data_IF_401431843624
#
_entry.id   IF_401431843624
#
_cell.length_a   1.000
_cell.length_b   1.000
_cell.length_c   1.000
_cell.angle_alpha   90.00
_cell.angle_beta   90.00
_cell.angle_gamma   90.00
#
_symmetry.space_group_name_H-M   'P 1'
#
loop_
_entity.id
_entity.type
_entity.pdbx_description
1 polymer ?
#
# COMPACT_ATOMS: atom_id res chain seq x y z
N UNK A 1 -12.29 -16.71 -0.04
CA UNK A 1 -13.54 -15.61 -1.33
C UNK A 1 -14.08 -14.66 -0.41
N UNK A 2 -14.41 -13.27 -0.62
CA UNK A 2 -15.46 -12.25 0.49
C UNK A 2 -16.34 -12.55 -0.76
N UNK A 3 -17.44 -12.15 0.41
CA UNK A 3 -18.94 -12.55 -0.84
C UNK A 3 -19.00 -11.30 -1.91
N UNK A 4 -18.44 -10.02 -2.02
CA UNK A 4 -18.08 -9.26 -2.47
C UNK A 4 -17.24 -9.81 -4.05
N UNK A 5 -15.91 -10.40 -3.93
CA UNK A 5 -15.45 -11.00 -4.62
C UNK A 5 -16.00 -12.18 -5.49
N UNK A 6 -17.02 -12.95 -4.66
CA UNK A 6 -17.71 -13.98 -5.21
C UNK A 6 -18.61 -13.44 -5.75
N UNK A 7 -19.37 -11.90 -5.84
CA UNK A 7 -20.45 -11.24 -6.40
C UNK A 7 -19.79 -11.09 -7.89
N UNK A 8 -18.75 -10.11 -7.82
CA UNK A 8 -18.55 -9.94 -8.34
C UNK A 8 -17.90 -10.48 -9.73
N UNK A 9 -17.35 -11.79 -9.45
CA UNK A 9 -16.70 -13.14 -10.58
C UNK A 9 -18.14 -13.29 -10.96
N UNK A 10 -19.16 -13.44 -10.76
CA UNK A 10 -20.52 -14.50 -10.95
C UNK A 10 -20.64 -13.08 -12.12
N UNK A 11 -21.10 -12.05 -11.92
CA UNK A 11 -21.21 -11.04 -13.09
C UNK A 11 -20.37 -10.97 -13.87
N UNK A 12 -18.79 -10.92 -14.01
CA UNK A 12 -17.80 -11.05 -14.91
C UNK A 12 -17.85 -12.05 -15.59
N UNK A 13 -18.59 -13.73 -15.07
CA UNK A 13 -18.75 -14.81 -15.81
C UNK A 13 -20.04 -14.42 -16.80
N UNK A 14 -21.00 -14.13 -15.82
CA UNK A 14 -22.21 -13.48 -17.17
C UNK A 14 -21.60 -12.46 -18.06
N UNK A 15 -20.67 -11.40 -17.65
CA UNK A 15 -20.39 -10.31 -18.99
C UNK A 15 -19.92 -11.24 -20.00
N UNK A 16 -18.88 -12.13 -19.89
CA UNK A 16 -18.27 -12.99 -20.75
C UNK A 16 -19.20 -14.25 -21.26
N UNK A 17 -20.27 -14.25 -20.59
CA UNK A 17 -21.33 -15.16 -21.73
C UNK A 17 -20.89 -16.66 -20.84
N UNK A 18 -20.80 -16.43 -20.18
CA UNK A 18 -19.86 -17.67 -19.08
C UNK A 18 -21.62 -17.65 -18.37
N UNK A 19 -22.66 -17.65 -18.71
CA UNK A 19 -23.93 -18.62 -17.92
C UNK A 19 -24.19 -19.03 -16.86
N UNK A 20 -23.87 -20.32 -17.37
CA UNK A 20 -23.77 -21.17 -16.36
C UNK A 20 -22.55 -21.20 -15.28
N UNK A 21 -21.73 -20.61 -15.30
CA UNK A 21 -20.66 -20.43 -14.30
C UNK A 21 -21.03 -19.93 -13.47
N UNK A 22 -21.83 -18.28 -14.31
CA UNK A 22 -22.52 -17.53 -12.81
C UNK A 22 -23.62 -17.69 -12.42
N UNK A 23 -24.44 -18.49 -13.16
CA UNK A 23 -25.70 -19.13 -12.20
C UNK A 23 -24.92 -20.47 -11.05
N UNK A 24 -24.10 -21.00 -11.56
CA UNK A 24 -23.20 -22.04 -10.21
C UNK A 24 -22.95 -21.27 -9.08
N UNK A 25 -22.06 -20.00 -9.38
CA UNK A 25 -21.15 -19.22 -8.54
C UNK A 25 -22.58 -18.48 -7.69
N UNK A 26 -23.30 -17.87 -8.12
CA UNK A 26 -24.63 -17.13 -7.82
C UNK A 26 -25.21 -18.05 -6.89
N UNK A 27 -25.62 -19.56 -7.25
CA UNK A 27 -25.87 -20.08 -6.35
C UNK A 27 -25.38 -20.42 -5.09
N UNK A 28 -24.03 -20.89 -5.39
CA UNK A 28 -23.40 -21.05 -4.03
C UNK A 28 -23.35 -20.35 -3.20
N UNK A 29 -23.25 -18.72 -3.78
CA UNK A 29 -23.13 -17.54 -3.08
C UNK A 29 -24.58 -17.67 -1.86
N UNK A 30 -25.85 -18.02 -2.24
CA UNK A 30 -26.18 -17.61 -1.49
C UNK A 30 -27.05 -18.90 -0.72
N UNK A 31 -26.35 -19.94 -0.73
CA UNK A 31 -26.07 -21.22 -0.23
C UNK A 31 -25.34 -20.90 1.10
N UNK A 32 -24.45 -20.63 0.77
CA UNK A 32 -22.97 -20.44 1.81
C UNK A 32 -23.40 -19.34 2.88
N UNK A 33 -24.34 -18.18 2.35
CA UNK A 33 -24.87 -17.09 3.15
C UNK A 33 -26.48 -16.78 3.05
N UNK A 34 -27.46 -17.83 3.37
CA UNK A 34 -28.53 -17.90 3.35
C UNK A 34 -29.23 -16.62 4.22
N UNK A 35 -28.54 -16.19 5.11
CA UNK A 35 -29.13 -15.15 5.87
C UNK A 35 -28.87 -13.52 5.76
N UNK A 36 -27.56 -13.63 4.72
CA UNK A 36 -26.66 -12.57 4.49
C UNK A 36 -27.31 -11.51 3.38
N UNK A 37 -27.41 -10.32 3.52
CA UNK A 37 -28.56 -9.82 2.68
C UNK A 37 -27.70 -9.27 1.49
N UNK A 38 -26.63 -8.45 1.70
CA UNK A 38 -25.62 -8.44 0.59
C UNK A 38 -25.05 -9.36 -0.43
N UNK A 39 -25.68 -11.05 0.15
CA UNK A 39 -25.18 -11.61 -0.94
C UNK A 39 -26.47 -12.53 -1.27
N UNK A 40 -27.35 -12.33 -1.10
CA UNK A 40 -28.79 -12.58 -1.77
C UNK A 40 -28.91 -11.30 -2.86
N UNK A 41 -28.99 -10.06 -2.37
CA UNK A 41 -28.87 -8.98 -3.46
C UNK A 41 -27.68 -9.36 -4.51
N UNK A 42 -26.45 -9.53 -4.66
CA UNK A 42 -25.47 -10.22 -5.68
C UNK A 42 -26.26 -11.25 -6.19
N UNK A 43 -26.55 -12.26 -5.75
CA UNK A 43 -26.75 -13.30 -6.49
C UNK A 43 -28.17 -13.08 -7.37
N UNK A 44 -29.13 -12.59 -6.62
CA UNK A 44 -30.60 -12.42 -7.32
C UNK A 44 -30.65 -12.11 -8.66
N UNK A 45 -29.64 -10.37 -8.65
CA UNK A 45 -29.09 -10.03 -9.77
C UNK A 45 -28.41 -10.88 -10.75
N UNK A 46 -27.56 -11.81 -10.70
CA UNK A 46 -27.27 -12.29 -11.65
C UNK A 46 -27.73 -13.56 -11.72
N UNK A 47 -29.05 -14.05 -11.15
CA UNK A 47 -29.24 -15.17 -11.36
C UNK A 47 -31.03 -14.75 -12.30
N UNK A 48 -31.49 -13.54 -12.18
CA UNK A 48 -32.57 -12.70 -13.25
C UNK A 48 -31.35 -12.73 -14.23
N UNK A 49 -30.45 -11.75 -14.41
CA UNK A 49 -29.97 -11.75 -15.76
C UNK A 49 -29.56 -13.23 -16.49
N UNK A 50 -29.35 -14.10 -15.76
CA UNK A 50 -28.96 -15.82 -16.59
C UNK A 50 -30.25 -16.35 -16.84
N UNK A 51 -31.22 -15.56 -16.82
CA UNK A 51 -32.82 -16.01 -17.04
C UNK A 51 -33.23 -17.25 -15.79
N UNK A 52 -32.43 -17.58 -14.52
CA UNK A 52 -33.26 -18.40 -13.80
C UNK A 52 -33.38 -17.51 -12.55
N UNK A 53 -34.80 -17.79 -12.91
CA UNK A 53 -36.36 -16.86 -12.56
C UNK A 53 -36.36 -18.33 -11.14
N UNK A 54 -36.15 -19.19 -11.31
CA UNK A 54 -36.87 -20.16 -10.22
C UNK A 54 -35.78 -20.11 -8.78
N UNK A 55 -34.50 -20.35 -9.39
CA UNK A 55 -33.47 -19.78 -8.17
C UNK A 55 -33.26 -18.78 -7.77
N UNK A 56 -34.00 -17.59 -8.49
CA UNK A 56 -33.95 -16.61 -7.44
C UNK A 56 -35.15 -16.10 -6.57
N UNK A 57 -36.48 -17.27 -6.47
CA UNK A 57 -37.46 -17.74 -5.82
C UNK A 57 -37.61 -18.70 -4.48
N UNK A 58 -36.20 -19.25 -4.90
CA UNK A 58 -36.00 -20.38 -3.84
C UNK A 58 -35.12 -19.48 -2.88
N UNK A 59 -33.54 -18.94 -3.38
CA UNK A 59 -33.06 -18.37 -2.59
C UNK A 59 -33.87 -16.41 -1.96
N UNK A 60 -34.85 -16.12 -2.63
CA UNK A 60 -35.64 -15.12 -1.82
C UNK A 60 -36.60 -15.46 -0.11
N UNK A 61 -36.81 -16.73 -1.13
CA UNK A 61 -37.55 -17.56 0.09
C UNK A 61 -37.12 -18.03 1.49
N UNK A 62 -35.80 -18.45 1.13
CA UNK A 62 -35.34 -19.37 2.01
C UNK A 62 -34.59 -17.45 2.82
N UNK A 63 -34.16 -16.90 2.43
CA UNK A 63 -33.96 -15.57 2.99
C UNK A 63 -35.29 -14.68 3.86
N UNK A 64 -36.57 -14.70 3.36
CA UNK A 64 -37.15 -14.61 3.90
C UNK A 64 -38.44 -15.21 4.89
N UNK A 65 -38.07 -16.54 5.01
CA UNK A 65 -37.91 -17.28 6.40
C UNK A 65 -37.48 -16.98 6.95
N UNK A 66 -35.84 -17.03 6.68
CA UNK A 66 -35.47 -16.39 8.13
C UNK A 66 -35.53 -15.11 8.61
N UNK A 67 -35.99 -14.39 7.84
CA UNK A 67 -36.19 -12.87 7.94
C UNK A 67 -37.76 -12.52 7.66
N UNK A 68 -38.34 -12.83 7.80
CA UNK A 68 -39.70 -11.87 7.88
C UNK A 68 -39.56 -10.40 7.69
N UNK A 69 -39.79 -9.87 6.16
CA UNK A 69 -40.67 -8.47 6.02
C UNK A 69 -39.22 -8.16 5.73
N UNK A 70 -38.26 -8.18 5.97
CA UNK A 70 -36.71 -7.76 5.76
C UNK A 70 -36.66 -7.19 4.40
N UNK A 71 -36.47 -5.92 4.83
CA UNK A 71 -36.49 -4.98 3.05
C UNK A 71 -35.47 -5.66 1.84
N UNK A 72 -34.10 -5.99 2.31
CA UNK A 72 -33.34 -6.96 1.17
C UNK A 72 -34.16 -7.73 0.14
N UNK A 73 -34.90 -8.35 0.98
CA UNK A 73 -35.56 -9.67 0.82
C UNK A 73 -36.37 -9.17 -0.18
N UNK A 74 -37.44 -8.46 -0.02
CA UNK A 74 -38.21 -7.49 -0.56
C UNK A 74 -37.69 -7.17 -1.59
N UNK A 75 -36.96 -6.04 -1.76
CA UNK A 75 -36.70 -5.50 -3.16
C UNK A 75 -35.46 -6.61 -4.06
N UNK A 76 -35.22 -7.44 -3.39
CA UNK A 76 -34.29 -8.16 -4.55
C UNK A 76 -35.25 -9.16 -5.12
N UNK A 77 -36.60 -9.61 -4.71
CA UNK A 77 -37.67 -10.20 -5.31
C UNK A 77 -37.98 -9.06 -6.19
N UNK A 78 -38.25 -7.61 -5.73
CA UNK A 78 -39.04 -6.97 -6.63
C UNK A 78 -38.20 -6.60 -7.92
N UNK A 79 -36.83 -6.67 -7.82
CA UNK A 79 -35.58 -6.16 -8.89
C UNK A 79 -35.73 -7.17 -9.72
N UNK A 80 -35.37 -7.92 -8.81
CA UNK A 80 -35.43 -9.72 -10.33
C UNK A 80 -36.46 -9.61 -11.21
N UNK A 81 -38.14 -9.56 -10.36
CA UNK A 81 -39.10 -9.79 -11.25
C UNK A 81 -38.90 -8.68 -12.91
N UNK A 82 -39.05 -7.39 -12.11
CA UNK A 82 -38.82 -6.37 -13.02
C UNK A 82 -37.71 -6.73 -13.69
N UNK A 83 -36.66 -6.97 -13.79
CA UNK A 83 -35.65 -7.08 -14.67
C UNK A 83 -35.74 -8.34 -15.32
N UNK A 84 -37.04 -9.17 -15.29
CA UNK A 84 -37.68 -10.31 -15.94
C UNK A 84 -38.84 -10.59 -16.62
N UNK A 85 -39.25 -8.85 -16.62
CA UNK A 85 -40.48 -8.66 -16.96
C UNK A 85 -41.68 -9.14 -16.76
N UNK A 86 -41.67 -9.49 -15.57
CA UNK A 86 -42.35 -10.48 -14.40
C UNK A 86 -43.75 -9.41 -13.56
N UNK A 87 -43.75 -8.41 -14.47
CA UNK A 87 -44.62 -7.41 -13.73
C UNK A 87 -45.13 -7.39 -12.23
N UNK A 88 -46.28 -8.11 -12.46
CA UNK A 88 -47.51 -9.04 -11.46
C UNK A 88 -46.68 -9.06 -10.19
N UNK A 89 -45.53 -9.55 -10.39
CA UNK A 89 -44.67 -10.28 -8.78
C UNK A 89 -43.78 -8.90 -8.15
N UNK A 90 -43.17 -7.94 -9.38
CA UNK A 90 -42.64 -7.05 -8.82
C UNK A 90 -43.52 -6.28 -8.13
N UNK A 91 -44.50 -5.82 -8.64
CA UNK A 91 -45.48 -4.84 -8.49
C UNK A 91 -46.13 -5.70 -6.80
N UNK A 92 -46.33 -6.97 -6.71
CA UNK A 92 -46.36 -7.57 -5.35
C UNK A 92 -45.85 -7.37 -4.22
N UNK A 93 -44.51 -7.17 -4.68
CA UNK A 93 -43.41 -7.22 -3.37
C UNK A 93 -43.29 -5.97 -3.19
N UNK A 94 -43.06 -4.75 -4.71
CA UNK A 94 -43.07 -3.46 -4.06
C UNK A 94 -44.52 -2.60 -3.15
N UNK A 95 -45.25 -3.25 -2.99
CA UNK A 95 -46.44 -2.92 -2.08
C UNK A 95 -46.32 -3.66 -0.74
N UNK A 96 -45.20 -4.42 -0.86
CA UNK A 96 -45.22 -4.61 1.11
C UNK A 96 -44.32 -3.74 1.53
N UNK A 97 -43.82 -2.85 0.62
CA UNK A 97 -42.81 -1.86 1.23
C UNK A 97 -43.61 -0.18 1.69
N UNK A 98 -45.11 -0.81 1.13
CA UNK A 98 -45.94 0.73 1.45
C UNK A 98 -45.39 1.96 0.51
N UNK A 99 -46.38 2.98 1.07
CA UNK A 99 -46.77 4.08 0.23
C UNK A 99 -45.22 5.38 0.61
N UNK A 100 -44.47 4.67 1.51
CA UNK A 100 -43.24 5.78 2.23
C UNK A 100 -42.18 5.19 1.82
N UNK A 101 -41.28 6.13 1.86
CA UNK A 101 -39.66 5.84 1.91
C UNK A 101 -39.23 4.83 3.28
N UNK A 102 -38.91 3.58 3.41
CA UNK A 102 -38.98 2.64 4.38
C UNK A 102 -37.72 3.38 5.46
N UNK A 103 -37.80 4.05 6.79
CA UNK A 103 -36.78 3.77 7.48
C UNK A 103 -35.57 3.20 7.86
N UNK A 104 -34.88 3.42 7.72
CA UNK A 104 -32.85 2.99 7.78
C UNK A 104 -32.87 2.17 6.34
N UNK A 105 -33.35 2.52 5.37
CA UNK A 105 -32.92 2.10 4.00
C UNK A 105 -31.21 2.64 3.81
N UNK A 106 -30.81 2.16 3.40
CA UNK A 106 -29.29 1.77 2.82
C UNK A 106 -29.32 2.66 1.23
N UNK A 107 -28.40 3.40 0.91
CA UNK A 107 -28.01 3.80 -0.07
C UNK A 107 -28.26 2.99 -1.23
N UNK A 108 -27.85 1.66 -0.88
CA UNK A 108 -27.91 0.54 -2.95
C UNK A 108 -29.33 0.31 -2.14
N UNK A 109 -30.02 0.16 -1.41
CA UNK A 109 -31.48 -0.25 -1.36
C UNK A 109 -32.20 0.79 -2.00
N UNK A 110 -31.72 2.32 -1.65
CA UNK A 110 -32.92 3.12 -1.87
C UNK A 110 -32.48 3.67 -3.67
N UNK A 111 -31.15 3.15 -4.60
CA UNK A 111 -30.77 3.07 -5.53
C UNK A 111 -31.77 2.09 -6.00
N UNK A 112 -31.96 0.62 -5.56
CA UNK A 112 -32.53 -0.27 -6.23
C UNK A 112 -34.21 0.03 -6.33
N UNK A 113 -34.80 0.30 -5.08
CA UNK A 113 -36.01 0.82 -5.09
C UNK A 113 -36.46 1.85 -6.34
N UNK A 114 -35.55 3.17 -5.99
CA UNK A 114 -36.03 3.96 -7.28
C UNK A 114 -35.71 3.08 -8.41
N UNK A 115 -34.53 2.13 -9.19
CA UNK A 115 -34.57 1.34 -10.50
C UNK A 115 -35.81 0.53 -10.79
N UNK A 116 -36.07 -0.17 -9.42
CA UNK A 116 -37.64 -1.00 -9.53
C UNK A 116 -38.86 0.00 -10.10
N UNK A 117 -38.84 0.84 -9.29
CA UNK A 117 -40.04 1.89 -9.32
C UNK A 117 -39.86 2.53 -10.61
N UNK A 118 -39.04 3.18 -11.28
CA UNK A 118 -38.80 3.62 -12.49
C UNK A 118 -39.26 2.07 -13.58
N UNK A 119 -38.76 0.79 -13.62
CA UNK A 119 -38.98 -0.11 -14.34
C UNK A 119 -40.91 -0.25 -14.29
N UNK A 120 -41.14 -0.09 -13.42
CA UNK A 120 -42.87 -0.37 -13.18
C UNK A 120 -43.54 1.09 -13.46
N UNK A 121 -42.79 1.80 -13.53
CA UNK A 121 -43.65 3.00 -14.29
C UNK A 121 -44.19 4.03 -13.10
N UNK A 122 -43.83 3.85 -12.25
CA UNK A 122 -44.30 4.36 -10.47
C UNK A 122 -43.54 6.13 -10.32
N UNK A 123 -43.70 7.03 -11.47
CA UNK A 123 -42.70 8.01 -11.46
C UNK A 123 -42.74 8.76 -9.69
N UNK A 124 -43.81 8.63 -9.21
CA UNK A 124 -43.83 9.37 -8.02
C UNK A 124 -42.72 8.45 -7.03
N UNK A 125 -42.89 7.37 -6.77
CA UNK A 125 -42.08 6.28 -6.26
C UNK A 125 -40.35 6.76 -6.21
N UNK A 126 -40.50 6.62 -7.79
CA UNK A 126 -38.83 6.64 -8.04
C UNK A 126 -38.46 8.54 -7.82
N UNK A 127 -39.15 9.43 -8.61
CA UNK A 127 -38.82 10.78 -7.53
C UNK A 127 -38.46 11.16 -6.40
N UNK A 128 -39.73 10.64 -5.66
CA UNK A 128 -38.93 10.47 -4.02
C UNK A 128 -37.80 9.95 -3.84
N UNK A 129 -37.11 8.89 -4.70
CA UNK A 129 -36.00 7.68 -4.03
C UNK A 129 -35.09 9.39 -4.14
N UNK A 130 -35.45 9.78 -5.86
CA UNK A 130 -34.35 10.61 -6.20
C UNK A 130 -33.95 11.29 -5.25
N UNK A 131 -35.10 12.43 -5.06
CA UNK A 131 -34.87 13.25 -3.68
C UNK A 131 -34.26 13.09 -2.59
N UNK A 132 -34.69 12.08 -2.15
CA UNK A 132 -33.46 11.36 -1.05
C UNK A 132 -32.60 11.34 -1.02
N UNK A 133 -31.94 10.39 -2.64
CA UNK A 133 -30.57 10.30 -2.90
C UNK A 133 -30.14 11.38 -2.94
N UNK A 134 -30.22 12.38 -3.62
CA UNK A 134 -29.46 13.91 -3.46
C UNK A 134 -29.52 14.53 -2.63
N UNK A 135 -30.57 14.29 -1.56
CA UNK A 135 -30.61 14.82 0.02
C UNK A 135 -29.28 14.57 1.06
N UNK A 136 -29.44 12.95 0.66
CA UNK A 136 -28.22 12.00 1.84
C UNK A 136 -26.64 12.52 0.65
N UNK A 137 -26.51 12.77 -0.33
CA UNK A 137 -25.62 12.99 -0.97
C UNK A 137 -25.25 14.65 -1.11
N UNK A 138 -26.07 15.67 -0.71
CA UNK A 138 -25.58 16.47 0.09
C UNK A 138 -25.18 16.93 1.15
N UNK A 139 -26.33 15.76 2.35
CA UNK A 139 -25.80 15.94 3.62
C UNK A 139 -24.11 15.30 3.08
N UNK A 140 -23.71 14.71 2.59
CA UNK A 140 -22.25 13.87 3.19
C UNK A 140 -21.21 14.45 2.40
N UNK A 141 -21.89 15.71 1.12
CA UNK A 141 -21.02 16.54 0.62
C UNK A 141 -20.49 17.85 1.71
N UNK A 142 -21.62 18.35 2.90
CA UNK A 142 -21.19 18.99 3.54
C UNK A 142 -20.22 18.81 4.55
N UNK A 143 -20.83 17.53 5.12
CA UNK A 143 -20.12 17.17 6.61
C UNK A 143 -18.58 16.99 6.02
N UNK A 144 -17.84 16.47 4.72
CA UNK A 144 -17.10 16.12 4.01
C UNK A 144 -16.46 17.46 3.93
N UNK A 145 -17.06 18.22 3.31
CA UNK A 145 -16.55 19.69 3.32
C UNK A 145 -16.34 20.32 4.48
N UNK A 146 -17.10 19.93 5.95
CA UNK A 146 -16.86 20.46 7.31
C UNK A 146 -15.37 19.73 7.56
N UNK A 147 -15.48 18.55 7.50
CA UNK A 147 -14.17 18.03 7.69
C UNK A 147 -13.07 18.37 7.16
N UNK A 148 -13.08 18.68 6.03
CA UNK A 148 -11.78 19.05 5.44
C UNK A 148 -11.79 20.64 5.25
N UNK A 149 -12.58 21.52 5.74
CA UNK A 149 -12.24 22.79 5.79
C UNK A 149 -11.28 23.24 6.78
N UNK A 150 -10.76 22.51 7.99
CA UNK A 150 -9.16 22.94 8.63
C UNK A 150 -8.11 22.28 7.35
N UNK A 151 -8.28 21.65 6.35
CA UNK A 151 -7.33 21.42 5.47
C UNK A 151 -7.01 22.12 4.23
N UNK A 152 -8.38 22.44 4.07
CA UNK A 152 -8.47 23.39 2.37
C UNK A 152 -8.77 25.05 2.88
N UNK A 153 -9.17 24.77 4.20
CA UNK A 153 -9.12 26.55 4.52
C UNK A 153 -7.29 27.19 4.84
N UNK A 154 -6.85 26.02 5.03
CA UNK A 154 -5.12 26.10 4.97
C UNK A 154 -4.24 26.50 4.12
N UNK A 155 -4.65 26.44 2.49
CA UNK A 155 -3.62 26.58 1.38
C UNK A 155 -4.81 27.96 0.62
N UNK A 156 -4.41 29.33 0.61
CA UNK A 156 -4.35 29.88 -0.50
C UNK A 156 -4.14 29.12 -1.85
N UNK A 157 -5.08 28.83 -2.69
CA UNK A 157 -4.72 28.35 -3.68
C UNK A 157 -4.12 26.70 -3.99
N UNK A 158 -4.68 25.72 -4.84
CA UNK A 158 -3.97 24.71 -5.20
C UNK A 158 -2.68 25.27 -5.63
N UNK A 159 -1.69 25.47 -5.82
CA UNK A 159 -0.43 25.49 -5.96
C UNK A 159 -0.48 25.81 -7.55
N UNK A 160 -0.28 26.86 -7.95
CA UNK A 160 0.33 26.86 -9.97
C UNK A 160 0.58 25.56 -10.31
N UNK A 161 1.91 25.49 -9.23
CA UNK A 161 2.77 24.10 -9.97
C UNK A 161 2.54 23.55 -9.14
N UNK A 162 1.49 22.08 -8.85
CA UNK A 162 1.57 21.16 -7.65
C UNK A 162 3.14 20.46 -7.50
N UNK A 163 3.58 20.28 -8.37
CA UNK A 163 4.96 19.42 -8.38
C UNK A 163 5.67 19.93 -7.24
N UNK A 164 6.17 21.46 -7.51
CA UNK A 164 6.85 22.55 -6.98
C UNK A 164 6.61 22.68 -5.80
N UNK A 165 4.83 22.66 -5.35
CA UNK A 165 4.19 22.27 -4.15
C UNK A 165 4.89 21.07 -3.74
N UNK A 166 4.83 19.61 -3.76
CA UNK A 166 5.05 18.30 -3.73
C UNK A 166 6.33 18.32 -3.23
N UNK A 167 7.79 18.89 -3.84
CA UNK A 167 9.15 19.10 -3.79
C UNK A 167 9.20 19.70 -2.34
N UNK A 168 8.74 20.92 -2.15
CA UNK A 168 8.57 21.97 -0.86
C UNK A 168 8.31 21.01 0.03
N UNK A 169 7.38 20.47 0.31
CA UNK A 169 6.98 19.25 1.41
C UNK A 169 7.05 18.20 1.67
N UNK A 170 8.41 17.24 0.98
CA UNK A 170 8.08 16.52 0.41
C UNK A 170 9.72 16.08 0.20
N UNK A 171 9.85 17.18 -0.65
CA UNK A 171 11.78 16.74 -1.85
C UNK A 171 12.71 16.76 -0.87
N UNK A 172 14.07 16.81 -1.59
CA UNK A 172 15.40 16.98 -1.00
C UNK A 172 15.37 18.30 -0.39
N UNK A 173 14.71 19.65 -1.15
CA UNK A 173 14.69 20.74 -0.36
C UNK A 173 14.42 20.92 0.81
N UNK A 174 13.55 19.76 1.73
CA UNK A 174 13.62 20.11 2.87
C UNK A 174 14.75 19.93 3.71
N UNK A 175 15.60 19.35 3.08
CA UNK A 175 17.08 18.85 4.38
C UNK A 175 18.01 20.14 3.83
N UNK A 176 17.94 20.76 4.50
CA UNK A 176 18.28 22.07 4.34
C UNK A 176 20.32 21.62 4.64
N UNK A 177 20.71 22.07 3.71
CA UNK A 177 22.15 21.41 3.24
C UNK A 177 23.51 22.80 3.69
N UNK A 178 24.34 22.30 4.20
CA UNK A 178 25.56 23.44 4.49
C UNK A 178 25.82 23.30 3.32
N UNK A 179 27.06 23.97 2.26
CA UNK A 179 28.06 24.00 1.95
C UNK A 179 29.39 23.26 2.17
N UNK A 180 29.41 23.23 2.90
CA UNK A 180 30.69 22.48 3.74
C UNK A 180 30.02 20.77 3.96
N UNK A 181 29.15 20.53 4.43
CA UNK A 181 28.29 19.16 4.04
C UNK A 181 27.89 18.40 2.65
N UNK A 182 28.01 19.24 1.83
CA UNK A 182 27.64 19.09 0.03
C UNK A 182 28.66 18.71 0.22
N UNK A 183 30.05 19.92 0.11
CA UNK A 183 31.42 19.86 -0.72
C UNK A 183 32.15 18.36 0.13
N UNK A 184 31.85 17.70 1.66
CA UNK A 184 32.24 16.56 2.01
C UNK A 184 31.99 15.50 1.20
N UNK A 185 30.69 15.62 1.04
CA UNK A 185 29.80 14.34 0.34
C UNK A 185 30.71 14.00 -0.84
N UNK A 186 30.44 15.04 -1.41
CA UNK A 186 30.99 15.29 -3.13
C UNK A 186 32.55 14.88 -3.36
N UNK A 187 33.30 14.80 -2.18
CA UNK A 187 34.64 14.85 -2.20
C UNK A 187 35.11 13.13 -1.83
N UNK A 188 33.99 12.60 -0.86
CA UNK A 188 34.01 11.35 -0.87
C UNK A 188 33.43 10.71 -1.40
N UNK A 189 32.81 10.90 -2.86
CA UNK A 189 32.35 10.33 -2.99
C UNK A 189 33.19 10.21 -4.88
N UNK A 190 33.72 11.17 -4.78
CA UNK A 190 34.69 11.46 -6.06
C UNK A 190 36.01 10.11 -5.43
N UNK A 191 36.33 10.05 -4.02
CA UNK A 191 37.53 9.53 -3.57
C UNK A 191 36.98 7.79 -3.86
N UNK A 192 35.91 7.70 -3.55
CA UNK A 192 35.52 6.23 -3.09
C UNK A 192 34.82 5.49 -4.38
N UNK A 193 34.05 6.64 -4.99
CA UNK A 193 34.26 6.08 -6.75
C UNK A 193 34.27 6.47 -7.86
N UNK A 194 34.74 7.44 -8.10
CA UNK A 194 35.26 8.38 -9.26
C UNK A 194 34.75 8.99 -9.35
N UNK A 195 33.30 8.88 -9.25
CA UNK A 195 32.21 9.74 -9.67
C UNK A 195 32.79 10.99 -10.09
N UNK A 196 32.61 11.45 -12.05
CA UNK A 196 32.63 12.25 -13.05
C UNK A 196 31.83 11.52 -14.09
N UNK A 197 30.01 12.65 -14.07
CA UNK A 197 29.34 13.74 -13.21
C UNK A 197 29.16 13.50 -11.84
N UNK A 198 28.74 14.74 -11.60
CA UNK A 198 28.58 15.19 -10.10
C UNK A 198 26.66 14.36 -9.72
N UNK A 199 27.04 14.71 -8.26
CA UNK A 199 25.69 13.68 -7.87
C UNK A 199 24.56 13.83 -8.77
N UNK A 200 23.50 13.15 -8.60
CA UNK A 200 21.88 13.20 -8.32
C UNK A 200 21.46 13.95 -8.01
N UNK A 201 20.30 15.00 -8.64
CA UNK A 201 19.61 15.70 -7.14
C UNK A 201 19.13 14.44 -6.35
N UNK A 202 18.92 15.71 -5.33
CA UNK A 202 18.58 14.86 -3.43
C UNK A 202 19.60 13.31 -3.23
N UNK A 203 20.77 13.06 -3.97
CA UNK A 203 21.84 12.16 -3.32
C UNK A 203 22.34 13.01 -2.30
N UNK A 204 22.97 14.09 -1.99
CA UNK A 204 23.90 14.48 -0.89
C UNK A 204 22.74 15.08 -0.16
N UNK A 205 22.03 14.90 0.06
CA UNK A 205 20.50 15.59 0.65
C UNK A 205 20.26 13.88 1.63
N UNK A 206 19.78 13.19 0.94
CA UNK A 206 19.87 12.02 1.70
C UNK A 206 20.86 11.34 2.36
N UNK A 207 21.89 11.47 1.86
CA UNK A 207 23.35 10.76 2.29
C UNK A 207 23.17 11.53 3.73
N UNK A 208 23.65 13.15 3.68
CA UNK A 208 24.30 13.77 4.55
C UNK A 208 23.27 13.51 6.08
N UNK A 209 22.16 13.46 6.38
CA UNK A 209 21.41 12.53 7.27
C UNK A 209 21.87 11.09 7.79
N UNK A 210 22.44 10.15 7.06
CA UNK A 210 22.92 8.89 7.86
C UNK A 210 24.34 8.91 8.13
N UNK A 211 24.90 9.98 7.34
CA UNK A 211 26.35 10.11 7.52
C UNK A 211 27.12 11.04 8.39
N UNK A 212 26.61 12.32 8.32
CA UNK A 212 27.06 13.68 8.92
C UNK A 212 25.90 13.95 10.27
N UNK A 213 24.79 13.79 10.02
CA UNK A 213 23.71 13.87 10.97
C UNK A 213 22.85 13.04 11.94
N UNK A 214 23.99 11.60 11.40
CA UNK A 214 22.84 10.24 12.31
C UNK A 214 21.64 10.34 12.54
N UNK A 215 21.28 10.77 11.55
CA UNK A 215 19.65 10.60 11.57
C UNK A 215 19.14 9.53 10.80
N UNK A 216 17.82 8.81 10.88
CA UNK A 216 17.19 7.61 10.17
C UNK A 216 16.62 8.48 9.21
N UNK A 217 16.20 7.79 8.00
CA UNK A 217 15.77 8.46 6.73
C UNK A 217 14.50 7.84 5.79
N UNK A 218 14.05 7.79 5.22
CA UNK A 218 13.15 7.14 4.07
C UNK A 218 13.67 8.15 2.62
N UNK A 219 13.99 7.48 1.77
CA UNK A 219 14.30 7.79 0.52
C UNK A 219 13.05 6.76 -0.27
N UNK A 220 12.36 7.86 -1.20
CA UNK A 220 11.67 7.34 -1.89
C UNK A 220 12.29 7.95 -3.21
N UNK A 221 12.82 6.98 -4.15
CA UNK A 221 13.31 7.71 -5.51
C UNK A 221 13.45 6.64 -6.52
N UNK A 222 13.01 6.74 -7.72
CA UNK A 222 12.62 5.59 -8.89
C UNK A 222 13.59 5.06 -9.16
N UNK A 223 13.44 3.54 -9.73
CA UNK A 223 14.56 2.66 -10.29
C UNK A 223 15.26 3.69 -11.35
N UNK A 224 16.79 3.04 -11.16
CA UNK A 224 17.72 3.67 -11.98
C UNK A 224 18.33 4.77 -11.41
N UNK A 225 17.23 5.61 -10.59
CA UNK A 225 17.80 7.03 -9.95
C UNK A 225 19.68 7.27 -9.34
N UNK A 226 19.41 5.67 -8.75
CA UNK A 226 21.27 5.94 -8.10
C UNK A 226 21.12 5.62 -6.64
N UNK A 227 19.19 5.15 -6.13
CA UNK A 227 19.87 4.48 -4.45
C UNK A 227 20.87 4.03 -4.13
N UNK A 228 21.37 3.17 -4.81
CA UNK A 228 22.46 2.15 -4.27
C UNK A 228 23.56 2.91 -3.66
N UNK A 229 23.71 4.03 -3.95
CA UNK A 229 25.03 5.70 -3.95
C UNK A 229 24.68 5.81 -2.66
N UNK A 230 23.72 6.11 -1.77
CA UNK A 230 23.08 6.75 -1.08
C UNK A 230 23.66 6.10 0.50
N UNK A 231 23.64 4.87 0.31
CA UNK A 231 23.73 3.71 1.34
C UNK A 231 25.43 3.36 1.10
N UNK A 232 25.86 2.84 -0.13
CA UNK A 232 27.40 2.63 -0.22
C UNK A 232 28.33 3.32 0.07
N UNK A 233 28.30 5.16 -0.46
CA UNK A 233 28.71 6.09 0.47
C UNK A 233 28.89 5.31 1.51
N UNK A 234 27.85 6.17 2.64
CA UNK A 234 27.94 6.11 3.86
C UNK A 234 28.91 5.00 4.11
N UNK A 235 28.87 3.80 3.87
CA UNK A 235 29.37 2.61 4.43
C UNK A 235 30.97 2.77 4.27
N UNK A 236 31.18 3.16 3.00
CA UNK A 236 32.43 3.26 2.95
C UNK A 236 33.49 4.20 3.51
N UNK A 237 32.78 5.20 3.86
CA UNK A 237 33.15 6.45 5.04
C UNK A 237 33.11 6.48 6.63
N UNK A 238 32.22 5.36 6.81
CA UNK A 238 31.89 5.27 8.32
C UNK A 238 32.79 4.12 8.49
N UNK A 239 32.81 4.32 10.15
CA UNK A 239 34.22 3.54 10.62
C UNK A 239 33.92 1.99 11.01
N UNK A 240 32.17 1.39 10.73
CA UNK A 240 31.95 0.53 11.94
C UNK A 240 31.12 -0.09 10.42
N UNK A 241 30.37 -1.19 10.30
CA UNK A 241 29.63 -1.40 9.15
C UNK A 241 28.36 -0.73 8.80
N UNK A 242 27.83 -1.32 7.48
CA UNK A 242 26.64 -0.92 6.94
C UNK A 242 25.84 -2.33 6.30
N UNK A 243 24.86 -2.63 7.27
CA UNK A 243 24.12 -3.95 7.05
C UNK A 243 23.03 -3.27 5.81
N UNK A 244 22.41 -3.45 5.07
CA UNK A 244 22.09 -3.57 3.74
C UNK A 244 20.72 -5.13 3.76
N UNK A 245 19.50 -5.08 4.49
CA UNK A 245 18.90 -5.69 3.90
C UNK A 245 17.53 -5.24 2.95
N UNK A 246 17.69 -6.56 1.42
CA UNK A 246 17.07 -6.44 0.83
C UNK A 246 16.69 -7.91 -0.03
N UNK A 247 15.87 -7.59 -1.08
CA UNK A 247 14.78 -9.14 -1.11
C UNK A 247 15.75 -10.30 -1.76
N UNK A 248 16.05 -9.01 -3.55
CA UNK A 248 16.75 -9.34 -4.20
C UNK A 248 18.17 -10.10 -3.99
N UNK A 249 18.00 -11.54 -4.00
CA UNK A 249 18.95 -12.30 -4.03
C UNK A 249 20.33 -11.76 -4.98
N UNK A 250 19.95 -12.04 -6.28
CA UNK A 250 20.86 -12.34 -7.92
C UNK A 250 21.22 -10.81 -7.82
N UNK A 251 20.49 -9.89 -6.89
CA UNK A 251 20.77 -8.20 -6.81
C UNK A 251 21.97 -7.89 -6.10
N UNK A 252 22.03 -8.54 -4.99
CA UNK A 252 23.20 -8.53 -3.91
C UNK A 252 24.65 -8.73 -4.35
N UNK A 253 25.12 -9.65 -5.50
CA UNK A 253 26.06 -10.01 -6.09
C UNK A 253 26.41 -9.07 -7.13
N UNK A 254 25.05 -8.82 -7.69
CA UNK A 254 25.72 -7.31 -8.93
C UNK A 254 26.01 -6.25 -7.94
N UNK A 255 25.10 -5.61 -6.82
CA UNK A 255 26.34 -4.51 -6.39
C UNK A 255 27.13 -4.59 -5.63
N UNK A 256 27.59 -6.14 -5.43
CA UNK A 256 28.97 -5.80 -4.98
C UNK A 256 30.24 -5.96 -5.95
N UNK A 257 29.69 -6.53 -6.89
CA UNK A 257 30.61 -6.69 -8.35
C UNK A 257 30.84 -5.15 -8.90
N UNK A 258 29.89 -4.47 -8.92
CA UNK A 258 29.78 -3.39 -9.65
C UNK A 258 30.29 -2.27 -8.57
N UNK A 259 30.81 -2.67 -7.46
CA UNK A 259 31.94 -1.83 -6.59
C UNK A 259 32.75 -1.64 -7.50
N UNK A 260 33.70 -0.42 -6.48
CA UNK A 260 35.12 0.01 -7.04
C UNK A 260 35.91 -1.05 -6.32
N UNK A 261 36.80 -1.60 -7.06
CA UNK A 261 37.81 -2.85 -6.41
C UNK A 261 38.22 -3.05 -4.96
N UNK A 262 38.75 -1.86 -4.71
CA UNK A 262 38.50 -1.19 -3.40
C UNK A 262 37.91 -1.35 -2.13
N UNK A 263 36.80 -1.44 -2.58
CA UNK A 263 35.62 -1.02 -2.11
C UNK A 263 34.73 -2.82 -1.82
N UNK A 264 35.20 -3.80 -3.49
CA UNK A 264 34.13 -4.85 -3.31
C UNK A 264 35.35 -5.10 -2.42
N UNK A 265 36.55 -5.69 -1.86
CA UNK A 265 37.08 -6.69 -1.08
C UNK A 265 37.18 -6.04 0.29
N UNK A 266 35.84 -5.21 1.01
CA UNK A 266 35.46 -4.99 2.10
C UNK A 266 34.01 -5.08 2.20
N UNK A 267 33.07 -5.49 0.98
CA UNK A 267 32.03 -5.98 0.85
C UNK A 267 31.48 -7.54 0.77
N UNK A 268 30.75 -8.00 1.64
CA UNK A 268 30.29 -9.13 1.31
C UNK A 268 28.66 -9.19 1.29
N UNK A 269 28.37 -10.47 0.92
CA UNK A 269 26.30 -10.72 1.24
C UNK A 269 26.21 -11.65 1.62
N UNK A 270 25.03 -12.17 2.26
CA UNK A 270 24.78 -13.43 2.94
C UNK A 270 23.42 -13.69 2.46
N UNK A 271 22.90 -14.64 2.33
CA UNK A 271 22.37 -15.32 1.65
C UNK A 271 21.80 -16.97 1.55
N UNK A 272 20.48 -17.75 1.47
CA UNK A 272 20.69 -18.80 0.98
C UNK A 272 21.65 -19.85 0.04
N UNK A 273 22.36 -18.67 -0.44
CA UNK A 273 22.74 -19.93 -1.79
C UNK A 273 23.96 -19.78 -1.42
N UNK A 274 24.53 -19.45 -0.32
CA UNK A 274 26.01 -19.84 -0.08
C UNK A 274 26.06 -21.16 0.46
N UNK A 275 27.33 -21.81 0.32
CA UNK A 275 27.74 -23.31 1.23
C UNK A 275 28.33 -23.03 2.76
N UNK A 276 28.07 -24.01 2.73
CA UNK A 276 28.00 -24.11 4.64
C UNK A 276 29.61 -23.00 5.24
N UNK A 277 30.72 -24.09 4.74
CA UNK A 277 32.35 -23.19 4.81
C UNK A 277 32.07 -21.65 4.40
N UNK A 278 31.27 -21.21 3.01
CA UNK A 278 31.38 -19.90 2.78
C UNK A 278 30.95 -18.90 3.83
N UNK A 279 29.50 -19.18 4.37
CA UNK A 279 28.73 -18.96 5.52
C UNK A 279 29.44 -19.02 6.67
N UNK A 280 30.03 -20.08 7.10
CA UNK A 280 30.84 -19.51 7.91
C UNK A 280 31.97 -18.24 8.01
N UNK A 281 32.85 -18.22 6.81
CA UNK A 281 33.89 -17.43 6.59
C UNK A 281 33.61 -16.08 6.86
N UNK A 282 32.53 -16.00 6.31
CA UNK A 282 31.65 -14.62 5.87
C UNK A 282 31.35 -13.82 7.32
N UNK A 283 30.65 -14.72 8.02
CA UNK A 283 30.28 -14.63 9.18
C UNK A 283 31.22 -14.36 10.21
N UNK A 284 32.27 -15.06 10.42
CA UNK A 284 33.60 -14.54 10.96
C UNK A 284 34.36 -13.25 10.44
N UNK A 285 34.46 -12.97 9.49
CA UNK A 285 34.75 -11.94 8.50
C UNK A 285 33.83 -10.87 8.91
N UNK A 286 32.65 -10.73 9.11
CA UNK A 286 31.60 -9.94 9.64
C UNK A 286 32.27 -9.08 10.96
N UNK A 287 32.10 -10.86 12.00
CA UNK A 287 32.78 -10.55 13.37
C UNK A 287 33.85 -9.68 13.82
N UNK A 288 34.47 -10.30 12.96
CA UNK A 288 35.83 -9.19 13.16
C UNK A 288 35.93 -7.71 13.04
N UNK A 289 34.88 -7.73 11.97
CA UNK A 289 34.90 -5.95 11.27
C UNK A 289 35.68 -5.88 9.82
N UNK A 290 35.58 -6.80 9.35
CA UNK A 290 36.44 -7.16 8.00
C UNK A 290 35.96 -6.04 6.94
N UNK A 291 34.28 -6.26 7.18
CA UNK A 291 33.52 -6.02 5.98
C UNK A 291 33.20 -4.09 6.16
N UNK A 292 33.09 -3.97 5.21
CA UNK A 292 32.22 -1.91 5.64
C UNK A 292 30.68 -2.16 5.03
N UNK A 293 30.37 -3.30 4.20
CA UNK A 293 29.01 -2.99 3.82
C UNK A 293 28.72 -4.44 3.49
N UNK A 294 27.55 -5.12 3.82
CA UNK A 294 27.03 -6.43 4.63
C UNK A 294 25.31 -6.26 3.72
N UNK A 295 25.24 -7.09 2.75
CA UNK A 295 24.41 -7.16 2.39
C UNK A 295 23.58 -8.81 2.84
N UNK A 296 22.28 -8.31 3.35
CA UNK A 296 21.76 -9.96 3.82
C UNK A 296 20.13 -10.08 3.45
N UNK A 297 19.74 -11.02 3.14
CA UNK A 297 18.63 -10.98 3.00
C UNK A 297 17.96 -11.24 3.98
N UNK A 298 16.36 -11.02 3.63
CA UNK A 298 15.16 -10.71 4.92
C UNK A 298 15.51 -11.86 6.06
N UNK A 299 15.36 -12.65 5.66
CA UNK A 299 14.85 -14.20 6.19
C UNK A 299 16.56 -14.31 7.50
N UNK A 300 17.41 -13.64 7.23
CA UNK A 300 18.99 -13.79 7.74
C UNK A 300 18.59 -13.09 9.03
N UNK A 301 17.65 -12.07 9.46
CA UNK A 301 17.02 -10.64 10.64
C UNK A 301 16.41 -12.39 11.95
N UNK A 302 16.35 -13.23 11.36
CA UNK A 302 15.94 -14.00 12.47
C UNK A 302 16.85 -14.84 13.23
N UNK A 303 18.15 -14.69 12.31
CA UNK A 303 18.94 -15.68 12.69
C UNK A 303 19.99 -14.91 13.51
N UNK A 304 20.01 -15.57 15.02
CA UNK A 304 20.84 -15.15 16.12
C UNK A 304 22.26 -14.93 15.92
N UNK A 305 22.79 -16.49 15.96
CA UNK A 305 24.13 -16.02 15.06
C UNK A 305 24.47 -14.69 13.94
N UNK A 306 23.80 -14.36 13.85
CA UNK A 306 23.69 -13.44 12.42
C UNK A 306 23.71 -12.13 12.90
N UNK A 307 23.02 -12.07 13.94
CA UNK A 307 22.57 -10.92 14.54
C UNK A 307 24.17 -10.55 15.56
N UNK A 308 24.04 -11.43 16.39
CA UNK A 308 25.40 -11.53 17.22
C UNK A 308 26.92 -11.52 16.42
N UNK A 309 26.70 -11.75 15.26
CA UNK A 309 28.19 -11.34 14.55
C UNK A 309 28.42 -9.57 14.31
N UNK A 310 26.94 -9.27 13.55
CA UNK A 310 27.12 -7.89 13.36
C UNK A 310 27.22 -6.78 14.81
N UNK A 311 26.62 -7.31 15.81
CA UNK A 311 26.67 -6.53 17.09
C UNK A 311 27.88 -6.66 17.75
N UNK A 312 28.34 -7.41 17.31
CA UNK A 312 29.93 -7.65 17.84
C UNK A 312 31.08 -6.55 16.63
N UNK A 313 30.84 -6.86 15.45
CA UNK A 313 31.30 -5.84 14.62
C UNK A 313 30.91 -4.13 15.22
N UNK A 314 29.62 -4.01 15.57
CA UNK A 314 28.87 -2.62 15.52
C UNK A 314 28.46 -2.33 14.32
N UNK A 315 27.38 -1.43 14.12
CA UNK A 315 26.87 -0.78 12.52
C UNK A 315 26.98 0.58 13.12
N UNK A 316 27.40 1.60 11.88
CA UNK A 316 26.62 2.61 11.85
C UNK A 316 25.65 3.35 10.78
N UNK A 317 25.28 2.28 10.21
CA UNK A 317 24.45 2.74 9.32
C UNK A 317 23.18 0.95 9.05
N UNK A 318 22.26 0.89 9.38
CA UNK A 318 20.58 -0.11 8.78
C UNK A 318 20.16 0.50 7.79
N UNK A 319 20.32 -0.48 6.94
CA UNK A 319 19.78 -0.27 5.40
C UNK A 319 18.17 -1.10 5.00
N UNK A 320 17.37 -0.51 4.58
CA UNK A 320 16.47 -1.91 4.79
C UNK A 320 15.89 -1.30 2.77
N UNK A 321 16.48 -1.88 1.54
CA UNK A 321 15.96 -1.96 0.30
C UNK A 321 14.57 -2.61 0.11
N UNK A 322 14.02 -1.76 -1.02
CA UNK A 322 13.05 -2.18 -1.00
C UNK A 322 11.47 -1.92 0.09
N UNK A 323 11.85 -0.90 0.77
CA UNK A 323 11.51 -0.87 2.31
C UNK A 323 9.90 -1.18 1.80
N UNK A 324 9.14 -0.98 0.94
CA UNK A 324 7.70 -1.08 0.72
C UNK A 324 7.09 -2.75 1.03
N UNK A 325 7.99 -3.45 0.65
CA UNK A 325 7.72 -5.05 1.10
C UNK A 325 7.32 -5.18 2.64
N UNK A 326 7.84 -3.84 3.41
CA UNK A 326 7.21 -4.44 4.74
C UNK A 326 5.57 -3.94 4.62
N UNK A 327 5.24 -3.52 3.87
CA UNK A 327 3.51 -3.21 3.89
C UNK A 327 2.42 -4.17 3.10
N UNK A 328 1.87 -5.05 4.21
CA UNK A 328 0.74 -5.78 3.77
C UNK A 328 -0.15 -5.47 2.53
N UNK A 329 -0.50 -3.95 2.27
CA UNK A 329 -1.10 -3.54 1.17
C UNK A 329 -0.36 -3.18 0.37
N UNK A 330 1.11 -3.11 0.00
CA UNK A 330 2.21 -3.30 -1.08
C UNK A 330 2.03 -4.56 -1.95
N UNK A 331 1.99 -4.48 -3.00
CA UNK A 331 2.17 -5.31 -3.59
C UNK A 331 3.31 -6.38 -3.91
N UNK A 332 3.99 -6.60 -3.69
CA UNK A 332 5.41 -7.10 -3.01
C UNK A 332 5.97 -7.54 -1.10
N UNK A 333 4.28 -7.77 -0.10
CA UNK A 333 4.64 -7.64 1.01
C UNK A 333 5.44 -9.16 1.59
N UNK A 334 6.33 -8.66 2.10
CA UNK A 334 7.37 -10.25 2.37
C UNK A 334 7.28 -10.42 4.45
N UNK A 335 6.70 -11.01 4.95
CA UNK A 335 7.06 -11.33 6.43
C UNK A 335 8.09 -11.35 6.97
N UNK A 336 9.49 -11.89 6.12
CA UNK A 336 10.38 -11.40 7.20
C UNK A 336 11.13 -9.96 7.28
N UNK A 337 10.28 -9.25 6.61
CA UNK A 337 10.42 -7.48 6.81
C UNK A 337 10.04 -7.44 7.97
N UNK A 338 8.92 -7.52 8.76
CA UNK A 338 8.07 -7.95 10.04
C UNK A 338 9.55 -7.80 11.26
N UNK A 339 10.39 -8.77 10.75
CA UNK A 339 11.86 -8.64 11.88
C UNK A 339 12.30 -7.74 12.06
N UNK A 340 12.59 -6.58 11.09
CA UNK A 340 13.39 -5.26 10.96
C UNK A 340 13.92 -4.33 12.09
N UNK A 341 12.44 -4.11 12.70
CA UNK A 341 12.36 -3.18 13.57
C UNK A 341 13.17 -3.77 15.16
N UNK A 342 12.66 -4.98 15.61
CA UNK A 342 13.29 -5.65 16.49
C UNK A 342 14.90 -6.63 15.75
N UNK A 343 15.38 -6.82 15.28
CA UNK A 343 16.33 -6.57 14.80
C UNK A 343 17.45 -5.74 15.08
N UNK A 344 16.98 -4.17 14.67
CA UNK A 344 17.47 -3.12 14.76
C UNK A 344 17.59 -2.69 15.96
N UNK A 345 16.90 -2.80 16.84
CA UNK A 345 16.67 -2.63 18.21
C UNK A 345 17.93 -3.87 18.50
N UNK A 346 18.39 -5.37 18.51
CA UNK A 346 18.82 -5.85 18.49
C UNK A 346 20.76 -5.49 18.28
N UNK A 347 20.62 -5.00 17.41
CA UNK A 347 21.48 -4.41 16.75
C UNK A 347 22.02 -3.02 17.83
N UNK A 348 21.63 -2.39 18.67
CA UNK A 348 21.72 -1.31 19.40
C UNK A 348 21.20 -0.48 18.31
N UNK A 349 20.36 0.07 17.83
CA UNK A 349 19.29 0.87 17.24
C UNK A 349 20.18 2.13 16.48
N UNK A 350 20.92 1.35 15.36
CA UNK A 350 22.10 2.23 14.37
C UNK A 350 20.43 3.40 13.24
N UNK A 351 21.43 4.39 13.36
CA UNK A 351 20.08 5.00 11.79
C UNK A 351 19.71 4.19 10.98
N UNK A 352 18.60 3.84 10.91
CA UNK A 352 17.89 3.35 9.71
C UNK A 352 18.13 4.18 8.25
N UNK A 353 18.46 3.93 6.66
CA UNK A 353 18.28 4.27 5.86
C UNK A 353 17.03 3.44 5.23
N UNK A 354 15.83 4.07 5.22
CA UNK A 354 14.64 3.34 3.97
C UNK A 354 14.61 3.26 2.62
N UNK A 355 14.93 2.65 1.53
CA UNK A 355 15.18 3.00 0.36
C UNK A 355 14.08 2.30 -0.59
N UNK A 356 13.34 2.99 -1.65
CA UNK A 356 12.52 2.48 -1.93
C UNK A 356 11.90 2.89 -3.79
N UNK A 357 11.22 2.38 -4.55
CA UNK A 357 10.92 3.31 -5.80
C UNK A 357 9.97 3.68 -5.86
N UNK A 358 9.27 3.24 -4.93
CA UNK A 358 7.76 3.90 -4.89
C UNK A 358 7.04 3.40 -3.49
N UNK A 359 6.23 4.91 -2.41
CA UNK A 359 5.69 4.29 -1.21
C UNK A 359 4.71 5.30 -1.49
N UNK A 360 3.57 4.71 -1.69
CA UNK A 360 2.46 5.15 -1.83
C UNK A 360 1.86 6.00 -0.16
N UNK A 361 1.36 6.78 0.16
CA UNK A 361 0.93 7.52 1.50
C UNK A 361 0.77 6.72 2.26
N UNK A 362 -0.12 5.82 2.67
CA UNK A 362 0.42 4.73 3.35
C UNK A 362 1.14 3.72 3.58
N UNK A 363 1.52 3.31 2.58
CA UNK A 363 2.85 2.24 2.49
C UNK A 363 3.75 3.32 3.33
N UNK A 364 3.97 4.58 2.65
CA UNK A 364 5.23 5.62 3.23
C UNK A 364 4.80 5.46 4.69
N UNK A 365 4.15 5.65 5.72
CA UNK A 365 3.53 6.20 6.82
C UNK A 365 3.96 4.98 7.58
N UNK A 366 3.48 3.64 6.82
CA UNK A 366 3.99 2.16 7.39
C UNK A 366 5.64 2.03 7.81
N UNK A 367 6.33 2.37 6.15
CA UNK A 367 7.48 2.11 6.62
C UNK A 367 8.62 3.32 7.70
N UNK A 368 8.03 4.59 7.38
CA UNK A 368 8.33 5.50 8.33
C UNK A 368 8.27 5.14 9.78
N UNK A 369 6.79 4.66 10.20
CA UNK A 369 6.84 3.99 12.01
C UNK A 369 7.74 2.46 12.09
N UNK A 370 8.30 1.76 10.81
CA UNK A 370 9.37 0.56 10.90
C UNK A 370 10.64 1.31 11.37
N UNK A 371 11.09 2.08 10.91
CA UNK A 371 12.26 3.02 10.79
C UNK A 371 12.70 3.75 12.13
N UNK A 372 11.61 4.14 12.68
CA UNK A 372 11.51 5.12 14.18
C UNK A 372 12.32 4.44 15.20
N UNK A 373 12.60 5.27 15.77
CA UNK A 373 13.57 4.84 17.49
C UNK A 373 11.91 4.94 18.24
N UNK A 374 12.40 3.98 19.32
CA UNK A 374 11.63 3.63 19.97
C UNK A 374 11.45 4.86 21.18
N UNK A 375 9.98 5.00 21.71
CA UNK A 375 10.56 6.19 22.40
C UNK A 375 11.11 6.08 23.77
N UNK A 376 11.90 7.29 24.22
CA UNK A 376 12.85 7.36 24.97
C UNK A 376 12.25 7.32 26.69
N UNK A 377 12.38 6.17 27.32
CA UNK A 377 11.79 7.01 29.07
C UNK A 377 12.41 7.99 29.76
N UNK A 378 13.78 8.62 29.14
CA UNK A 378 14.39 9.29 29.40
C UNK A 378 13.92 10.87 29.15
N UNK A 379 13.52 11.56 30.08
CA UNK A 379 12.90 12.78 29.81
C UNK A 379 13.43 13.77 29.42
N UNK A 380 13.00 14.28 28.36
CA UNK A 380 13.14 15.27 27.33
C UNK A 380 13.79 15.01 25.79
N UNK A 381 14.05 13.97 25.85
CA UNK A 381 14.39 13.80 24.50
C UNK A 381 13.42 13.88 23.16
N UNK A 382 14.01 15.04 22.57
CA UNK A 382 12.75 15.11 21.12
C UNK A 382 13.01 13.80 20.35
N UNK A 383 11.89 13.15 20.32
CA UNK A 383 11.33 12.19 19.31
C UNK A 383 12.08 12.52 18.10
N UNK A 384 12.94 12.13 17.45
CA UNK A 384 13.31 12.63 15.83
C UNK A 384 12.39 11.95 15.00
N UNK A 385 11.48 12.05 14.55
CA UNK A 385 10.75 11.69 13.40
C UNK A 385 11.96 11.44 12.43
N UNK A 386 12.07 9.90 11.54
CA UNK A 386 12.64 10.08 10.40
C UNK A 386 12.51 11.21 9.43
N UNK A 387 13.63 11.61 8.58
CA UNK A 387 13.04 12.39 7.93
C UNK A 387 12.70 11.65 6.22
N UNK A 388 11.73 11.76 5.37
CA UNK A 388 10.92 11.36 4.31
C UNK A 388 11.74 12.42 2.89
N UNK A 389 12.44 12.21 2.40
CA UNK A 389 12.72 12.28 0.86
C UNK A 389 12.79 11.82 -0.21
N UNK A 390 11.33 12.74 -1.31
CA UNK A 390 10.95 11.67 -2.23
C UNK A 390 11.43 12.98 -3.49
N UNK A 391 11.99 12.24 -4.20
CA UNK A 391 12.01 12.43 -5.02
C UNK A 391 11.65 12.07 -6.46
N UNK A 392 11.15 13.05 -7.41
CA UNK A 392 10.56 13.21 -8.50
C UNK A 392 9.94 11.77 -9.08
N UNK A 393 9.05 11.23 -9.20
CA UNK A 393 8.30 10.46 -9.65
C UNK A 393 7.89 10.57 -11.01
N UNK A 394 7.43 11.33 -11.66
CA UNK A 394 7.30 11.69 -12.79
C UNK A 394 8.40 12.01 -13.70
N UNK A 395 8.32 11.25 -14.98
CA UNK A 395 8.82 10.66 -16.17
C UNK A 395 8.60 11.60 -17.67
N UNK A 396 9.40 12.83 -17.57
CA UNK A 396 9.02 13.46 -18.57
C UNK A 396 8.48 13.02 -20.16
N UNK A 397 9.54 11.49 -20.31
CA UNK A 397 9.83 10.78 -21.73
C UNK A 397 8.15 10.05 -21.44
N UNK A 398 7.96 9.56 -20.86
CA UNK A 398 6.63 8.45 -20.53
C UNK A 398 5.08 9.46 -21.41
N UNK A 399 5.10 9.21 -22.06
CA UNK A 399 3.56 9.57 -22.33
C UNK A 399 2.16 8.37 -22.18
N UNK A 400 1.70 8.88 -21.82
CA UNK A 400 0.30 8.07 -20.74
C UNK A 400 -0.64 8.76 -21.27
N UNK A 401 -1.53 7.37 -22.27
CA UNK A 401 -2.94 7.42 -23.11
C UNK A 401 -3.37 6.50 -22.45
N UNK A 402 -4.75 7.02 -21.86
CA UNK A 402 -6.14 5.94 -22.24
C UNK A 402 -6.65 5.60 -23.22
N UNK A 403 -7.32 4.77 -23.98
CA UNK A 403 -8.16 4.84 -25.48
C UNK A 403 -9.25 4.55 -24.37
N UNK A 404 -10.41 5.64 -24.73
CA UNK A 404 -11.48 5.46 -24.38
C UNK A 404 -12.45 4.00 -25.42
#
# INVERSE_FOLDING_TARGET
>A
TTIASQGLEARALLACGHAEGARRTAVDLVRSYPRHAGALAAATSVLAAADDFAAVEEAVAVYLDAKPNDLQGILSMAAAAAATDRSEIADSYLQRLGPGLPAGITVEQLMQWRWVADKMGRRETAASADLELERRQHQELVALKSALSPFIAASDALPEDPTAYLRRISGPELVEMTAEERKRIETEAIRHFGFDPPLRHGQAEIITLPLIRRRSALMVMPTGGGKSLCYQLPALVQSRATLVISPLISLMKGQVEGLPKAAQKRATFINSMLSESELAERMEGVARGDYKLVYAAPERLRQRSFLHALRRAGLDLFVVDEAHCVSMWGHDFRPDYLFIRQARHELGNPPALAVTATAPPLVRDEIVEYISDPPSDKDGDVLYQPSVVMIDIFRPNLHLSALQ
#
